data_IF_502204360865
#
_entry.id   IF_502204360865
#
_cell.length_a   1.000
_cell.length_b   1.000
_cell.length_c   1.000
_cell.angle_alpha   90.00
_cell.angle_beta   90.00
_cell.angle_gamma   90.00
#
_symmetry.space_group_name_H-M   'P 1'
#
loop_
_entity.id
_entity.type
_entity.pdbx_description
1 polymer ?
#
# COMPACT_ATOMS: atom_id res chain seq x y z
N UNK A 1 -14.46 6.80 12.81
CA UNK A 1 -14.95 5.88 14.15
C UNK A 1 -14.89 4.72 14.57
N UNK A 2 -13.99 4.19 15.35
CA UNK A 2 -13.58 2.72 15.30
C UNK A 2 -15.00 2.32 16.19
N UNK A 3 -15.16 1.00 15.48
CA UNK A 3 -16.14 0.31 15.85
C UNK A 3 -16.30 -0.21 16.94
N UNK A 4 -16.81 -0.70 18.47
CA UNK A 4 -17.10 -0.84 19.61
C UNK A 4 -16.37 -2.75 19.24
N UNK A 5 -16.35 -3.18 18.79
CA UNK A 5 -15.61 -4.09 18.16
C UNK A 5 -14.17 -4.81 17.89
N UNK A 6 -13.41 -4.07 17.19
CA UNK A 6 -11.89 -4.16 16.75
C UNK A 6 -11.14 -4.97 17.84
N UNK A 7 -10.51 -5.40 17.58
CA UNK A 7 -8.96 -5.81 18.63
C UNK A 7 -8.20 -4.43 18.92
N UNK A 8 -8.01 -3.03 18.07
CA UNK A 8 -7.24 -1.98 18.65
C UNK A 8 -8.34 -0.93 18.82
N UNK A 9 -8.22 -0.36 20.15
CA UNK A 9 -9.01 1.29 19.99
C UNK A 9 -8.23 1.78 20.25
N UNK A 10 -8.14 2.36 18.47
CA UNK A 10 -7.20 3.35 17.71
C UNK A 10 -7.98 4.74 18.48
N UNK A 11 -8.73 4.95 19.13
CA UNK A 11 -9.80 5.81 19.54
C UNK A 11 -8.78 6.71 20.49
N UNK A 12 -8.40 5.32 21.70
CA UNK A 12 -7.63 5.30 23.39
C UNK A 12 -6.45 5.85 22.71
N UNK A 13 -5.97 4.91 22.02
CA UNK A 13 -4.82 5.48 21.66
C UNK A 13 -4.36 7.01 21.43
N UNK A 14 -4.88 7.38 20.30
CA UNK A 14 -4.78 9.29 19.35
C UNK A 14 -5.19 9.66 20.71
N UNK A 15 -6.11 9.37 21.79
CA UNK A 15 -6.50 10.09 23.11
C UNK A 15 -5.17 10.04 23.92
N UNK A 16 -4.78 9.26 24.38
CA UNK A 16 -3.62 9.54 24.71
C UNK A 16 -2.08 10.16 24.38
N UNK A 17 -2.10 9.99 22.97
CA UNK A 17 -1.01 10.72 21.96
C UNK A 17 -1.46 11.63 22.34
N UNK A 18 -2.19 12.33 22.14
CA UNK A 18 -3.05 13.60 22.48
C UNK A 18 -2.50 14.44 23.39
N UNK A 19 -2.96 13.82 24.35
CA UNK A 19 -2.76 14.32 26.42
C UNK A 19 -1.31 13.98 26.10
N UNK A 20 -0.73 13.03 25.99
CA UNK A 20 0.95 13.51 26.43
C UNK A 20 1.88 14.39 25.45
N UNK A 21 1.55 14.64 23.92
CA UNK A 21 2.26 14.94 22.98
C UNK A 21 1.77 16.53 22.62
N UNK A 22 0.17 16.95 23.31
CA UNK A 22 -0.53 18.08 22.96
C UNK A 22 -1.15 17.87 21.75
N UNK A 23 -2.18 19.02 21.69
CA UNK A 23 -3.22 18.81 20.68
C UNK A 23 -2.46 19.38 19.23
N UNK A 24 -1.91 20.66 19.54
CA UNK A 24 -1.53 21.35 18.32
C UNK A 24 -0.50 20.89 17.13
N UNK A 25 0.55 19.94 18.49
CA UNK A 25 1.79 19.23 17.91
C UNK A 25 0.52 18.50 16.61
N UNK A 26 -0.28 17.09 17.11
CA UNK A 26 -0.49 16.61 16.38
C UNK A 26 -1.25 17.12 15.23
N UNK A 27 -2.45 18.36 15.60
CA UNK A 27 -2.54 18.99 14.57
C UNK A 27 -1.88 19.42 13.45
N UNK A 28 -0.35 19.62 14.07
CA UNK A 28 0.41 20.31 12.94
C UNK A 28 0.78 19.17 11.69
N UNK A 29 0.80 18.20 12.22
CA UNK A 29 1.29 17.04 11.69
C UNK A 29 0.28 16.79 10.54
N UNK A 30 -1.22 16.84 10.64
CA UNK A 30 -2.07 16.76 9.73
C UNK A 30 -1.83 17.81 8.73
N UNK A 31 -1.62 19.09 8.64
CA UNK A 31 -1.09 20.38 7.84
C UNK A 31 -0.64 19.56 6.30
N UNK A 32 -2.00 19.84 5.81
CA UNK A 32 -1.88 19.11 3.86
C UNK A 32 -0.75 20.58 3.44
N UNK A 33 0.06 20.21 2.58
CA UNK A 33 0.56 21.26 1.16
C UNK A 33 0.34 20.83 -0.12
N UNK A 34 -0.94 21.71 -0.60
CA UNK A 34 -1.13 21.61 -2.11
C UNK A 34 0.19 21.17 -2.88
N UNK A 35 1.08 22.17 -2.94
CA UNK A 35 2.61 21.94 -3.66
C UNK A 35 3.05 20.56 -3.65
N UNK A 36 3.31 20.17 -2.23
CA UNK A 36 3.98 18.60 -2.05
C UNK A 36 3.06 17.68 -2.95
N UNK A 37 1.70 17.62 -2.74
CA UNK A 37 0.76 16.91 -3.56
C UNK A 37 0.85 16.76 -4.46
N UNK A 38 1.12 17.96 -5.43
CA UNK A 38 1.13 18.15 -7.06
C UNK A 38 2.27 17.79 -7.43
N UNK A 39 3.26 18.09 -6.75
CA UNK A 39 4.74 18.01 -7.12
C UNK A 39 5.28 15.97 -6.92
N UNK A 40 4.45 15.58 -6.10
CA UNK A 40 4.33 14.18 -5.51
C UNK A 40 3.95 13.51 -6.57
N UNK A 41 2.30 14.14 -7.25
CA UNK A 41 1.65 13.59 -8.19
C UNK A 41 2.33 13.57 -9.95
N UNK A 42 2.83 14.75 -10.16
CA UNK A 42 3.87 15.10 -11.20
C UNK A 42 5.09 14.08 -11.25
N UNK A 43 5.76 13.79 -10.19
CA UNK A 43 6.74 13.23 -9.83
C UNK A 43 6.89 11.75 -10.52
N UNK A 44 5.53 11.63 -9.74
CA UNK A 44 5.26 9.77 -9.91
C UNK A 44 4.93 9.68 -11.46
N UNK A 45 3.96 10.33 -12.25
CA UNK A 45 3.73 10.38 -13.25
C UNK A 45 4.85 10.40 -14.24
N UNK A 46 5.53 11.66 -14.06
CA UNK A 46 7.13 11.59 -14.82
C UNK A 46 7.86 10.36 -14.99
N UNK A 47 7.56 9.96 -13.19
CA UNK A 47 8.91 8.81 -13.72
C UNK A 47 8.39 7.76 -14.52
N UNK A 48 6.68 7.25 -14.39
CA UNK A 48 6.37 5.84 -14.68
C UNK A 48 6.49 6.45 -16.45
N UNK A 49 6.00 7.65 -16.64
CA UNK A 49 6.37 8.08 -18.16
C UNK A 49 7.90 7.70 -18.59
N UNK A 50 8.32 8.32 -18.09
CA UNK A 50 10.08 8.31 -18.37
C UNK A 50 10.47 6.62 -18.42
N UNK A 51 10.06 6.20 -17.04
CA UNK A 51 10.64 4.32 -17.45
C UNK A 51 10.32 3.71 -18.68
N UNK A 52 8.47 4.25 -18.88
CA UNK A 52 7.77 3.31 -19.80
C UNK A 52 9.04 3.77 -21.15
N UNK A 53 8.64 5.34 -21.67
CA UNK A 53 9.85 5.46 -22.92
C UNK A 53 11.29 4.57 -22.84
N UNK A 54 11.96 5.19 -21.85
CA UNK A 54 13.35 4.66 -21.95
C UNK A 54 13.46 2.86 -22.14
N UNK A 55 12.74 2.07 -21.20
CA UNK A 55 12.49 0.46 -20.72
C UNK A 55 12.09 0.29 -22.94
N UNK A 56 11.09 0.74 -22.93
CA UNK A 56 10.71 0.35 -24.57
C UNK A 56 11.87 0.91 -25.67
N UNK A 57 12.68 1.57 -25.84
CA UNK A 57 13.40 2.07 -26.45
C UNK A 57 14.81 1.98 -26.49
N UNK A 58 15.14 1.24 -25.20
CA UNK A 58 16.79 1.16 -25.05
C UNK A 58 17.32 -0.56 -24.77
N UNK A 59 18.25 -0.94 -26.06
CA UNK A 59 18.39 -2.16 -26.42
C UNK A 59 19.03 -2.72 -24.71
N UNK A 60 18.74 -3.85 -24.97
CA UNK A 60 19.50 -4.86 -23.75
C UNK A 60 20.03 -6.14 -24.23
N UNK A 61 20.27 -6.29 -25.24
CA UNK A 61 21.04 -7.29 -26.12
C UNK A 61 21.88 -7.83 -25.93
N UNK A 62 23.06 -6.58 -25.34
CA UNK A 62 24.29 -6.40 -24.55
C UNK A 62 24.69 -6.18 -22.91
N UNK A 63 25.75 -7.14 -22.33
CA UNK A 63 25.94 -6.73 -21.02
C UNK A 63 26.93 -5.28 -21.02
N UNK A 64 25.98 -4.27 -20.85
CA UNK A 64 26.83 -3.16 -20.80
C UNK A 64 26.56 -2.36 -19.85
N UNK A 65 26.84 -0.82 -19.43
CA UNK A 65 26.18 0.13 -17.66
C UNK A 65 24.70 -0.30 -18.72
N UNK A 66 24.30 0.26 -20.05
CA UNK A 66 23.29 0.76 -20.37
C UNK A 66 22.37 -0.88 -19.76
N UNK A 67 22.64 -1.58 -19.86
CA UNK A 67 21.74 -2.97 -20.31
C UNK A 67 21.82 -2.95 -18.35
N UNK A 68 22.31 -2.53 -17.35
CA UNK A 68 22.56 -2.56 -16.28
C UNK A 68 21.24 -1.14 -15.45
N UNK A 69 21.65 -0.55 -16.09
CA UNK A 69 20.54 0.49 -15.97
C UNK A 69 19.26 0.47 -16.31
N UNK A 70 18.97 -0.44 -17.35
CA UNK A 70 17.46 -0.92 -17.73
C UNK A 70 17.04 -1.66 -17.04
N UNK A 71 17.56 -3.04 -16.09
CA UNK A 71 17.23 -3.78 -14.74
C UNK A 71 17.15 -2.83 -14.02
N UNK A 72 18.03 -1.99 -13.52
CA UNK A 72 17.33 -1.36 -12.83
C UNK A 72 16.29 -0.57 -12.30
N UNK A 73 16.10 0.23 -13.89
CA UNK A 73 14.45 0.63 -13.70
C UNK A 73 13.90 -0.24 -14.22
N UNK A 74 13.37 -1.09 -15.03
CA UNK A 74 12.70 -2.72 -14.50
C UNK A 74 12.46 -2.47 -13.29
N UNK A 75 13.32 -2.98 -12.20
CA UNK A 75 12.65 -3.18 -11.21
C UNK A 75 12.63 -2.04 -10.50
N UNK A 76 12.56 -0.88 -10.39
CA UNK A 76 12.21 0.26 -10.02
C UNK A 76 10.88 0.15 -10.49
N UNK A 77 10.54 -0.15 -11.75
CA UNK A 77 9.05 0.41 -12.51
C UNK A 77 7.57 -0.03 -11.38
N UNK A 78 8.66 -1.87 -11.35
CA UNK A 78 7.61 -2.19 -10.08
C UNK A 78 7.10 -1.38 -8.79
N UNK A 79 7.85 -1.14 -8.07
CA UNK A 79 8.04 -0.13 -7.66
C UNK A 79 6.85 1.07 -7.61
N UNK A 80 7.19 1.95 -8.76
CA UNK A 80 6.27 3.00 -9.51
C UNK A 80 4.94 2.62 -9.87
N UNK A 81 4.54 1.40 -10.17
CA UNK A 81 3.74 0.92 -10.75
C UNK A 81 2.52 0.77 -9.48
N UNK A 82 3.47 -0.31 -8.36
CA UNK A 82 3.03 -0.40 -6.35
C UNK A 82 2.51 1.50 -5.94
N UNK A 83 3.10 2.15 -5.95
CA UNK A 83 3.27 3.56 -5.49
C UNK A 83 1.90 4.25 -6.39
N UNK A 84 1.06 3.79 -7.52
CA UNK A 84 -0.28 4.19 -7.43
C UNK A 84 -0.94 3.69 -6.55
N UNK A 85 -1.22 2.40 -6.32
CA UNK A 85 -1.55 2.12 -5.13
C UNK A 85 -1.77 3.01 -4.10
N UNK A 86 -1.02 3.65 -3.66
CA UNK A 86 -0.79 4.18 -2.79
C UNK A 86 -1.13 5.96 -2.70
N UNK A 87 -1.30 6.73 -3.84
CA UNK A 87 -1.44 7.51 -4.44
C UNK A 87 -3.40 7.04 -4.25
N UNK A 88 -3.66 5.94 -4.68
CA UNK A 88 -5.05 5.70 -4.69
C UNK A 88 -5.82 5.87 -2.68
N UNK A 89 -4.61 5.33 -1.98
CA UNK A 89 -4.58 5.24 -0.89
C UNK A 89 -4.80 6.41 -0.03
N UNK A 90 -3.93 7.39 -0.77
CA UNK A 90 -3.59 8.74 0.46
C UNK A 90 -4.29 9.51 -0.31
N UNK A 91 -4.95 9.72 -1.54
CA UNK A 91 -5.80 10.43 -2.25
C UNK A 91 -7.35 10.33 -1.64
N UNK A 92 -7.72 8.79 -1.89
CA UNK A 92 -9.37 8.10 -2.30
C UNK A 92 -9.81 8.04 -1.23
N UNK A 93 -8.81 7.20 -0.39
CA UNK A 93 -9.18 6.70 1.45
C UNK A 93 -9.15 7.83 2.52
N UNK A 94 -8.01 8.34 2.35
CA UNK A 94 -7.68 8.92 3.83
C UNK A 94 -7.66 10.80 3.74
N UNK A 95 -7.38 11.21 2.59
CA UNK A 95 -7.38 12.49 2.31
C UNK A 95 -7.79 13.01 0.78
N UNK A 96 -8.82 13.68 0.53
CA UNK A 96 -9.45 13.89 -0.60
C UNK A 96 -8.60 15.19 -1.30
N UNK A 97 -7.74 14.39 -2.36
CA UNK A 97 -7.15 16.29 -2.67
C UNK A 97 -8.01 16.73 -4.03
N UNK A 98 -7.90 18.31 -4.32
CA UNK A 98 -7.81 19.15 -4.86
C UNK A 98 -9.55 18.60 -5.20
N UNK A 99 -10.34 18.77 -4.54
CA UNK A 99 -12.13 18.48 -4.60
C UNK A 99 -12.02 17.05 -4.81
N UNK A 100 -13.41 17.17 -4.88
CA UNK A 100 -14.21 15.33 -4.98
C UNK A 100 -14.03 15.28 -6.27
N UNK A 101 -14.49 15.64 -7.42
CA UNK A 101 -14.15 15.46 -8.92
C UNK A 101 -13.02 15.30 -8.86
N UNK A 102 -11.77 16.06 -8.77
CA UNK A 102 -10.29 15.59 -8.81
C UNK A 102 -10.13 14.37 -8.52
N UNK A 103 -10.02 14.35 -7.12
CA UNK A 103 -9.88 13.21 -6.42
C UNK A 103 -10.52 11.83 -6.92
N UNK A 104 -11.55 12.06 -7.23
CA UNK A 104 -12.51 10.71 -8.13
C UNK A 104 -11.56 10.35 -9.27
N UNK A 105 -11.45 10.85 -10.55
CA UNK A 105 -10.55 11.03 -11.31
C UNK A 105 -9.42 10.57 -11.45
N UNK A 106 -8.29 11.18 -10.59
CA UNK A 106 -7.11 10.44 -10.07
C UNK A 106 -7.07 9.15 -9.97
N UNK A 107 -7.77 9.28 -8.89
CA UNK A 107 -8.10 7.85 -8.46
C UNK A 107 -8.81 6.34 -9.52
N UNK A 108 -9.34 6.91 -10.11
CA UNK A 108 -9.97 6.04 -11.38
C UNK A 108 -8.21 5.81 -12.43
N UNK A 109 -7.54 6.59 -12.60
CA UNK A 109 -6.37 6.22 -13.75
C UNK A 109 -5.61 5.62 -12.71
N UNK A 110 -5.47 6.06 -11.08
CA UNK A 110 -4.50 4.90 -10.53
C UNK A 110 -4.84 3.59 -10.23
N UNK A 111 -6.04 3.50 -10.15
CA UNK A 111 -6.62 2.51 -10.04
C UNK A 111 -6.65 1.49 -11.44
N UNK A 112 -6.44 1.99 -12.45
CA UNK A 112 -6.32 1.24 -13.72
C UNK A 112 -4.99 0.67 -13.54
N UNK A 113 -3.89 2.07 -13.44
CA UNK A 113 -2.34 1.51 -13.29
C UNK A 113 -2.26 0.87 -12.13
N UNK A 114 -2.82 0.62 -11.26
CA UNK A 114 -2.57 -0.19 -10.00
C UNK A 114 -3.30 -1.43 -9.95
N UNK A 115 -4.37 -1.90 -10.72
CA UNK A 115 -5.37 -2.98 -10.91
C UNK A 115 -6.31 -3.00 -9.93
N UNK A 116 -6.73 -1.65 -9.54
CA UNK A 116 -8.18 -1.66 -8.47
C UNK A 116 -9.08 -0.47 -8.51
N UNK A 117 -10.44 -1.24 -8.77
CA UNK A 117 -11.69 0.05 -8.66
C UNK A 117 -11.38 0.73 -7.46
N UNK A 118 -11.60 2.22 -7.66
CA UNK A 118 -11.22 2.95 -5.87
C UNK A 118 -12.14 2.63 -4.86
N UNK A 119 -13.35 2.70 -5.18
CA UNK A 119 -14.21 2.23 -4.42
C UNK A 119 -14.57 0.84 -3.57
N UNK A 120 -14.11 -0.06 -4.59
CA UNK A 120 -14.08 -1.36 -3.51
C UNK A 120 -12.24 -1.29 -2.41
N UNK A 121 -11.38 -0.69 -3.39
CA UNK A 121 -10.21 -0.41 -2.85
C UNK A 121 -10.23 0.12 -1.56
N UNK A 122 -10.94 1.26 -1.40
CA UNK A 122 -11.09 2.28 0.37
C UNK A 122 -12.42 1.25 0.81
N UNK A 123 -13.33 0.41 0.25
CA UNK A 123 -14.15 -0.13 1.55
C UNK A 123 -13.16 -1.53 2.04
N UNK A 124 -12.54 -2.12 1.35
CA UNK A 124 -11.05 -3.17 1.82
C UNK A 124 -10.40 -2.59 2.77
N UNK A 125 -10.17 -1.57 2.47
CA UNK A 125 -8.85 -0.91 3.39
C UNK A 125 -9.40 -0.50 4.65
N UNK A 126 -10.35 0.48 4.71
CA UNK A 126 -10.70 1.04 5.67
C UNK A 126 -11.60 -0.34 6.99
N UNK A 127 -11.71 -1.25 6.09
CA UNK A 127 -11.90 -3.06 6.78
C UNK A 127 -10.64 -3.45 7.77
N UNK A 128 -9.37 -3.14 6.70
CA UNK A 128 -8.46 -3.38 6.99
C UNK A 128 -7.45 -2.82 8.06
N UNK A 129 -8.66 -1.69 7.92
CA UNK A 129 -7.51 -0.26 9.31
C UNK A 129 -8.78 -0.89 10.75
N UNK A 130 -9.69 -1.52 10.32
CA UNK A 130 -10.93 -1.70 11.12
C UNK A 130 -10.23 -3.03 11.96
N UNK A 131 -9.80 -4.53 11.66
CA UNK A 131 -9.33 -5.68 11.67
C UNK A 131 -8.42 -5.92 11.18
N UNK A 132 -7.03 -4.80 11.12
CA UNK A 132 -5.40 -5.66 11.13
C UNK A 132 -5.25 -6.76 12.06
N UNK A 133 -4.53 -7.61 11.22
CA UNK A 133 -3.82 -8.68 12.04
C UNK A 133 -4.91 -9.75 12.59
N UNK A 134 -6.28 -9.59 12.15
CA UNK A 134 -6.96 -10.59 12.60
C UNK A 134 -7.69 -11.26 12.03
N UNK A 135 -8.95 -12.69 11.62
CA UNK A 135 -9.51 -13.10 11.06
C UNK A 135 -10.29 -12.57 10.00
N UNK A 136 -10.55 -12.04 10.32
CA UNK A 136 -11.77 -10.92 10.25
C UNK A 136 -11.33 -9.94 8.84
N UNK A 137 -9.74 -9.72 9.03
CA UNK A 137 -9.04 -8.78 8.33
C UNK A 137 -8.50 -9.41 6.15
N UNK A 138 -10.27 -8.93 5.94
CA UNK A 138 -9.90 -9.61 4.24
C UNK A 138 -9.00 -9.20 3.33
N UNK A 139 -8.11 -8.32 3.76
CA UNK A 139 -7.32 -7.54 2.87
C UNK A 139 -5.82 -8.18 3.18
N UNK A 140 -5.41 -8.79 4.26
CA UNK A 140 -4.16 -9.45 4.31
C UNK A 140 -4.98 -10.69 4.86
N UNK A 141 -5.97 -11.99 4.62
CA UNK A 141 -6.02 -13.05 4.98
C UNK A 141 -5.38 -13.77 3.24
N UNK A 142 -3.83 -13.82 3.42
CA UNK A 142 -3.05 -14.74 2.20
C UNK A 142 -2.67 -15.83 3.61
N UNK A 143 -3.30 -16.54 2.96
CA UNK A 143 -2.60 -17.92 3.28
C UNK A 143 -1.26 -18.22 3.49
N UNK A 144 -0.23 -17.44 4.36
CA UNK A 144 1.09 -17.00 4.22
C UNK A 144 1.55 -17.77 5.37
N UNK A 145 1.20 -19.00 5.40
CA UNK A 145 1.64 -19.44 7.13
C UNK A 145 3.07 -20.52 6.77
N UNK A 146 3.44 -20.64 5.44
CA UNK A 146 4.30 -21.59 5.30
C UNK A 146 5.43 -20.70 4.28
N UNK A 147 6.74 -20.80 4.33
CA UNK A 147 7.49 -20.33 3.71
C UNK A 147 7.99 -20.54 2.33
N UNK A 148 7.04 -21.69 2.26
CA UNK A 148 6.58 -21.99 0.65
C UNK A 148 5.88 -21.10 -0.18
N UNK A 149 4.55 -20.38 0.48
CA UNK A 149 3.50 -19.85 -0.14
C UNK A 149 4.45 -18.22 -0.13
N UNK A 150 5.34 -17.83 1.26
CA UNK A 150 5.80 -16.82 1.09
C UNK A 150 6.48 -16.74 -0.19
N UNK A 151 7.57 -17.49 -0.37
CA UNK A 151 7.87 -17.40 -1.38
C UNK A 151 7.31 -17.07 -3.01
N UNK A 152 6.67 -18.11 -2.86
CA UNK A 152 5.18 -18.26 -4.18
C UNK A 152 4.99 -17.19 -4.17
N UNK A 153 4.71 -15.82 -3.29
CA UNK A 153 3.90 -14.97 -3.12
C UNK A 153 4.81 -13.41 -3.91
N UNK A 154 6.02 -13.81 -4.26
CA UNK A 154 7.27 -13.09 -4.45
C UNK A 154 7.36 -13.30 -6.23
N UNK A 155 6.77 -14.38 -6.60
CA UNK A 155 6.52 -14.71 -8.39
C UNK A 155 4.83 -14.15 -8.88
N UNK A 156 5.14 -13.59 -10.14
CA UNK A 156 3.65 -13.70 -10.91
C UNK A 156 2.80 -14.75 -10.59
N UNK A 157 3.00 -16.20 -10.53
CA UNK A 157 2.00 -17.04 -10.14
C UNK A 157 1.15 -16.76 -8.64
N UNK A 158 1.91 -16.38 -7.63
CA UNK A 158 1.32 -16.78 -6.59
C UNK A 158 0.79 -15.24 -5.91
N UNK A 159 1.46 -13.87 -6.71
CA UNK A 159 1.24 -13.00 -6.60
C UNK A 159 -0.42 -12.40 -6.90
N UNK A 160 -0.79 -13.05 -8.90
CA UNK A 160 -2.28 -12.80 -9.35
C UNK A 160 -2.85 -13.96 -8.97
N UNK A 161 -2.52 -15.13 -8.27
CA UNK A 161 -3.82 -16.22 -7.53
C UNK A 161 -4.17 -15.11 -6.28
N UNK A 162 -3.35 -14.28 -5.79
CA UNK A 162 -3.95 -13.67 -4.23
C UNK A 162 -4.48 -12.71 -4.76
N UNK A 163 -4.45 -12.13 -6.17
CA UNK A 163 -5.01 -10.78 -6.92
C UNK A 163 -6.78 -11.43 -7.37
N UNK A 164 -6.04 -12.83 -7.62
CA UNK A 164 -7.24 -13.90 -8.64
C UNK A 164 -8.58 -13.91 -6.48
N UNK A 165 -7.80 -14.44 -5.78
CA UNK A 165 -8.92 -15.16 -4.61
C UNK A 165 -9.56 -13.79 -3.73
N UNK A 166 -8.76 -12.86 -3.68
CA UNK A 166 -9.37 -11.29 -3.56
C UNK A 166 -10.22 -10.92 -4.60
N UNK A 167 -10.16 -11.21 -6.19
CA UNK A 167 -11.63 -11.01 -6.92
C UNK A 167 -12.55 -11.79 -6.85
N UNK A 168 -12.38 -12.95 -6.67
CA UNK A 168 -13.33 -13.96 -6.14
C UNK A 168 -14.46 -13.76 -5.01
N UNK A 169 -13.71 -13.50 -4.15
CA UNK A 169 -14.45 -13.19 -3.08
C UNK A 169 -15.18 -11.93 -2.73
N UNK A 170 -15.18 -11.17 -4.12
CA UNK A 170 -15.31 -9.67 -3.61
C UNK A 170 -16.19 -9.60 -5.02
N UNK A 171 -16.23 -10.56 -5.85
CA UNK A 171 -17.00 -10.38 -6.83
C UNK A 171 -17.90 -11.79 -7.04
N UNK A 172 -19.18 -11.82 -7.07
CA UNK A 172 -20.40 -10.25 -6.59
C UNK A 172 -19.95 -10.07 -5.69
N UNK A 173 -19.78 -8.36 -5.77
CA UNK A 173 -19.46 -7.51 -4.33
C UNK A 173 -20.55 -8.27 -3.33
N UNK A 174 -19.97 -9.34 -2.02
CA UNK A 174 -20.00 -9.52 -0.89
C UNK A 174 -20.57 -7.99 -0.16
N UNK A 175 -21.51 -8.39 -0.42
CA UNK A 175 -21.95 -6.69 0.64
C UNK A 175 -21.79 -6.94 1.94
N UNK A 176 -20.81 -6.36 3.04
CA UNK A 176 -20.93 -6.74 4.12
C UNK A 176 -22.13 -6.67 5.01
N UNK A 177 -22.36 -7.53 6.03
CA UNK A 177 -23.88 -7.55 6.73
C UNK A 177 -23.91 -6.46 7.04
N UNK A 178 -25.68 -5.91 6.91
CA UNK A 178 -25.85 -4.07 7.79
C UNK A 178 -25.20 -4.34 8.58
N UNK A 179 -24.64 -5.01 9.59
CA UNK A 179 -24.22 -4.26 11.00
C UNK A 179 -22.79 -3.84 10.72
N UNK A 180 -22.20 -4.03 9.26
CA UNK A 180 -20.76 -3.89 9.48
C UNK A 180 -20.38 -2.08 10.03
N UNK A 181 -19.56 -1.99 10.95
CA UNK A 181 -19.60 -0.26 11.30
C UNK A 181 -19.43 0.87 10.67
N UNK A 182 -19.03 0.46 9.64
CA UNK A 182 -18.89 1.07 8.27
C UNK A 182 -20.41 2.01 8.02
N UNK A 183 -21.66 1.42 7.72
CA UNK A 183 -23.13 1.47 7.66
C UNK A 183 -22.84 1.96 6.19
N UNK A 184 -22.05 2.20 5.59
CA UNK A 184 -22.10 2.65 4.09
C UNK A 184 -21.21 1.63 3.02
N UNK A 185 -22.26 1.05 2.31
CA UNK A 185 -21.50 0.15 1.56
C UNK A 185 -21.33 0.91 -0.03
N UNK A 186 -20.55 0.78 -0.34
CA UNK A 186 -20.28 1.39 -2.02
C UNK A 186 -21.36 0.93 -3.21
N UNK A 187 -21.78 2.34 -3.31
CA UNK A 187 -23.58 2.06 -3.96
C UNK A 187 -23.17 1.15 -5.41
N UNK A 188 -23.80 0.40 -5.72
CA UNK A 188 -23.88 -1.01 -6.33
C UNK A 188 -23.22 -0.74 -8.00
N UNK A 189 -24.41 0.27 -8.44
CA UNK A 189 -24.20 1.57 -9.10
C UNK A 189 -22.44 1.93 -10.25
N UNK A 190 -22.01 2.15 -8.55
CA UNK A 190 -20.87 2.86 -8.87
C UNK A 190 -19.57 1.94 -8.69
N UNK A 191 -20.38 0.85 -7.88
CA UNK A 191 -18.42 -0.04 -8.50
C UNK A 191 -18.71 -0.46 -9.71
N UNK A 192 -19.67 -0.98 -10.33
CA UNK A 192 -19.95 -1.41 -11.84
C UNK A 192 -19.55 -0.43 -12.52
N UNK A 193 -19.61 0.98 -12.29
CA UNK A 193 -19.57 2.16 -13.36
C UNK A 193 -17.42 1.99 -13.55
N UNK A 194 -17.00 2.10 -11.75
CA UNK A 194 -16.07 1.84 -11.72
C UNK A 194 -14.99 0.40 -12.21
N UNK A 195 -15.62 -0.41 -12.34
CA UNK A 195 -14.87 -1.80 -13.36
C UNK A 195 -15.50 -1.38 -15.04
N UNK A 196 -16.46 -0.89 -15.40
CA UNK A 196 -16.60 -0.05 -16.54
C UNK A 196 -15.18 0.31 -17.00
N UNK A 197 -14.81 1.35 -16.09
CA UNK A 197 -13.53 2.14 -16.00
C UNK A 197 -12.44 1.81 -16.20
N UNK A 198 -12.53 0.96 -15.48
CA UNK A 198 -11.04 0.14 -15.31
C UNK A 198 -10.61 -0.72 -16.75
N UNK A 199 -12.00 -1.81 -17.07
CA UNK A 199 -11.69 -2.16 -18.44
C UNK A 199 -11.54 -1.27 -19.82
N UNK A 200 -12.13 -0.42 -20.07
CA UNK A 200 -12.06 0.96 -20.72
C UNK A 200 -10.58 1.01 -20.26
N UNK A 201 -10.28 1.57 -19.89
CA UNK A 201 -8.63 1.62 -19.44
C UNK A 201 -7.72 0.52 -19.87
N UNK A 202 -8.04 -0.76 -19.34
CA UNK A 202 -7.16 -1.81 -20.15
C UNK A 202 -7.36 -2.05 -21.65
N UNK A 203 -8.52 -1.69 -22.02
CA UNK A 203 -8.77 -1.95 -23.45
C UNK A 203 -7.97 -0.59 -23.60
N UNK A 204 -7.70 0.66 -23.41
CA UNK A 204 -6.68 2.06 -24.23
C UNK A 204 -5.29 1.18 -23.90
N UNK A 205 -5.07 0.19 -22.74
CA UNK A 205 -3.42 -0.21 -22.64
C UNK A 205 -3.01 -1.19 -23.89
N UNK A 206 -4.34 -1.85 -23.98
CA UNK A 206 -4.23 -2.82 -25.38
C UNK A 206 -4.13 -2.40 -26.50
N UNK A 207 -4.71 -1.31 -26.87
CA UNK A 207 -4.11 -0.48 -27.90
C UNK A 207 -3.20 0.39 -28.21
N UNK A 208 -2.60 0.50 -26.77
CA UNK A 208 -1.55 1.31 -26.91
C UNK A 208 -0.46 0.69 -27.21
N UNK A 209 -0.64 -0.96 -26.90
CA UNK A 209 0.18 -1.93 -26.96
C UNK A 209 0.38 -2.15 -28.30
N UNK A 210 -0.45 -2.52 -28.98
CA UNK A 210 -0.87 -2.43 -30.36
C UNK A 210 0.28 -1.36 -31.23
N UNK A 211 -0.43 -0.16 -31.00
CA UNK A 211 0.48 0.84 -31.78
C UNK A 211 2.01 1.14 -31.22
N UNK A 212 2.21 0.74 -29.82
CA UNK A 212 3.58 1.40 -29.14
C UNK A 212 4.50 0.26 -28.52
N UNK A 213 3.89 -1.17 -28.92
CA UNK A 213 4.59 -2.16 -28.54
C UNK A 213 5.59 -1.72 -27.29
N UNK A 214 6.69 -1.96 -27.51
CA UNK A 214 8.27 -1.96 -26.81
C UNK A 214 7.76 -1.00 -25.27
N UNK A 215 7.77 0.27 -25.89
CA UNK A 215 6.81 0.70 -24.40
C UNK A 215 6.62 0.21 -23.35
N UNK A 216 5.70 -0.07 -23.99
CA UNK A 216 4.49 -0.86 -23.33
C UNK A 216 4.17 -2.04 -22.78
N UNK A 217 5.04 -2.97 -23.34
CA UNK A 217 5.37 -4.44 -23.10
C UNK A 217 6.17 -3.87 -22.37
N UNK A 218 7.48 -3.40 -22.02
CA UNK A 218 8.82 -3.35 -21.68
C UNK A 218 8.98 -2.39 -20.61
N UNK A 219 7.71 -1.58 -20.74
CA UNK A 219 7.91 -0.43 -19.37
C UNK A 219 6.48 -0.38 -18.48
N UNK A 220 5.58 -1.00 -18.88
CA UNK A 220 4.89 -1.53 -18.10
C UNK A 220 4.42 -2.70 -17.53
N UNK A 221 3.46 -3.87 -19.15
CA UNK A 221 3.24 -4.85 -18.65
C UNK A 221 4.44 -6.25 -18.18
N UNK A 222 5.85 -6.20 -18.56
CA UNK A 222 6.25 -6.66 -18.24
C UNK A 222 6.96 -6.39 -16.49
N UNK A 223 7.21 -5.09 -16.51
CA UNK A 223 7.20 -4.60 -14.84
C UNK A 223 6.33 -4.86 -13.62
N UNK A 224 4.64 -4.87 -14.69
CA UNK A 224 3.94 -5.35 -13.59
C UNK A 224 3.39 -6.64 -13.01
N UNK A 225 3.81 -7.77 -14.29
CA UNK A 225 4.04 -8.80 -14.23
C UNK A 225 5.05 -9.28 -13.20
N UNK A 226 6.57 -9.28 -13.47
CA UNK A 226 7.75 -9.66 -12.71
C UNK A 226 8.16 -8.68 -11.52
N UNK A 227 8.16 -7.33 -11.51
CA UNK A 227 8.46 -6.43 -10.52
C UNK A 227 7.68 -6.15 -9.73
N UNK A 228 6.76 -6.09 -9.73
CA UNK A 228 5.18 -5.56 -8.75
C UNK A 228 5.58 -6.62 -7.40
N UNK A 229 5.18 -7.74 -8.50
CA UNK A 229 4.76 -8.96 -7.21
C UNK A 229 6.34 -8.63 -5.82
N UNK A 230 7.44 -8.57 -6.31
CA UNK A 230 8.58 -8.12 -5.33
C UNK A 230 8.08 -6.94 -4.92
N UNK A 231 8.15 -6.13 -5.43
CA UNK A 231 7.54 -4.51 -4.68
C UNK A 231 6.37 -4.94 -3.73
N UNK A 232 5.53 -5.33 -4.10
CA UNK A 232 4.94 -5.55 -3.37
C UNK A 232 4.67 -6.38 -1.80
N UNK A 233 5.28 -7.24 -2.48
CA UNK A 233 5.78 -8.50 -1.35
C UNK A 233 6.64 -7.56 -0.44
N UNK A 234 7.54 -7.20 -0.63
CA UNK A 234 8.46 -5.85 0.43
C UNK A 234 7.76 -4.72 1.28
N UNK A 235 6.26 -4.57 0.59
CA UNK A 235 5.75 -3.76 1.38
C UNK A 235 5.19 -4.07 2.35
N UNK A 236 4.62 -5.25 2.02
CA UNK A 236 3.56 -6.35 2.86
C UNK A 236 4.89 -6.34 4.14
N UNK A 237 5.77 -6.65 4.02
CA UNK A 237 6.92 -7.10 4.97
C UNK A 237 7.40 -5.70 6.02
N UNK A 238 7.29 -5.21 4.96
CA UNK A 238 7.51 -3.07 5.84
C UNK A 238 6.32 -3.05 6.34
N UNK A 239 4.87 -3.04 5.68
CA UNK A 239 3.72 -2.39 6.65
C UNK A 239 3.47 -3.43 7.87
N UNK A 240 3.08 -4.62 7.74
CA UNK A 240 2.55 -5.47 8.72
C UNK A 240 3.17 -7.08 9.19
N UNK A 241 4.59 -6.99 9.48
CA UNK A 241 5.65 -8.03 9.69
C UNK A 241 5.58 -8.22 11.37
N UNK A 242 4.92 -7.55 11.87
CA UNK A 242 4.59 -7.65 13.00
C UNK A 242 3.60 -7.10 13.70
N UNK A 243 2.36 -7.91 14.43
CA UNK A 243 1.51 -7.26 14.45
C UNK A 243 1.05 -7.69 16.04
N UNK A 244 0.69 -7.37 17.09
CA UNK A 244 0.11 -8.42 18.23
C UNK A 244 -1.24 -7.72 18.48
N UNK A 245 -2.57 -8.08 18.48
CA UNK A 245 -3.88 -8.15 19.06
C UNK A 245 -3.92 -7.37 20.06
N UNK A 246 -3.04 -7.70 21.20
CA UNK A 246 -3.61 -7.76 22.43
C UNK A 246 -2.90 -5.71 23.04
N UNK A 247 -1.94 -5.67 22.11
CA UNK A 247 -1.68 -4.11 22.28
C UNK A 247 -1.87 -3.03 21.12
N UNK A 248 -2.74 -2.02 21.48
CA UNK A 248 -3.71 -0.93 20.65
C UNK A 248 -2.10 -0.62 20.11
N UNK A 249 -0.89 -0.43 20.40
CA UNK A 249 -0.24 0.41 19.50
C UNK A 249 1.17 -1.14 18.45
N UNK A 250 0.48 -1.75 18.62
CA UNK A 250 1.04 -3.00 17.34
C UNK A 250 0.34 -3.76 16.11
N UNK A 251 -0.46 -2.44 15.75
CA UNK A 251 -1.38 -3.45 14.49
C UNK A 251 -0.67 -3.46 13.23
N UNK A 252 0.57 -2.97 13.19
CA UNK A 252 1.16 -2.40 12.34
C UNK A 252 2.92 -2.39 12.65
N UNK A 253 4.06 -2.54 11.80
CA UNK A 253 5.17 -2.58 11.74
C UNK A 253 5.65 -1.56 12.45
N UNK A 254 6.26 -1.09 12.79
CA UNK A 254 7.17 0.55 13.80
C UNK A 254 8.14 0.47 13.10
N UNK A 255 8.79 0.56 11.70
CA UNK A 255 10.27 0.63 10.95
C UNK A 255 10.41 1.87 10.13
N UNK A 256 11.31 2.65 9.95
CA UNK A 256 11.59 3.44 9.56
C UNK A 256 13.10 3.46 8.03
N UNK A 257 12.43 3.37 7.33
CA UNK A 257 13.00 3.12 6.00
C UNK A 257 14.14 4.19 5.86
N UNK A 258 15.33 3.48 5.53
CA UNK A 258 16.53 4.38 5.32
C UNK A 258 16.87 5.33 4.66
N UNK A 259 17.77 6.02 3.97
CA UNK A 259 18.18 6.75 3.17
C UNK A 259 18.38 6.18 1.93
N UNK A 260 18.71 4.86 1.21
CA UNK A 260 18.92 3.88 0.21
C UNK A 260 17.51 3.65 0.42
N UNK A 261 16.66 3.25 1.09
CA UNK A 261 15.21 2.83 0.81
C UNK A 261 13.75 3.19 0.64
N UNK A 262 14.40 4.23 1.50
CA UNK A 262 12.74 5.50 1.33
C UNK A 262 12.29 5.66 -0.21
N UNK A 263 13.29 6.34 -1.37
CA UNK A 263 12.82 6.73 -2.67
C UNK A 263 12.72 5.17 -3.21
N UNK A 264 12.81 3.98 -3.22
CA UNK A 264 12.19 2.80 -3.59
C UNK A 264 10.36 2.80 -3.21
N UNK A 265 9.84 3.17 -1.92
CA UNK A 265 8.82 2.90 -1.52
C UNK A 265 8.06 4.61 -1.13
N UNK A 266 7.84 5.21 -2.49
CA UNK A 266 7.31 6.52 -2.71
C UNK A 266 5.93 6.61 -1.85
N UNK A 267 6.00 8.13 -1.90
CA UNK A 267 4.34 8.15 -0.82
C UNK A 267 5.09 7.76 0.37
N UNK A 268 5.37 7.37 1.44
CA UNK A 268 6.24 6.75 2.37
C UNK A 268 5.41 5.61 2.84
N UNK A 269 5.20 4.57 1.84
CA UNK A 269 4.64 3.53 1.42
C UNK A 269 5.17 2.49 2.59
N UNK A 270 5.44 2.16 3.45
CA UNK A 270 5.96 1.19 4.64
C UNK A 270 6.62 1.92 5.41
N UNK A 271 6.99 2.81 5.35
CA UNK A 271 7.62 3.74 6.36
C UNK A 271 6.87 4.20 7.66
N UNK A 272 7.05 3.69 8.80
CA UNK A 272 6.50 4.05 9.91
C UNK A 272 4.53 3.90 10.21
N UNK A 273 4.79 2.67 9.37
CA UNK A 273 3.21 1.82 9.14
C UNK A 273 1.88 2.12 10.38
N UNK A 274 2.82 1.91 11.30
CA UNK A 274 1.62 1.75 12.95
C UNK A 274 2.00 3.36 12.50
N UNK A 275 2.17 4.29 12.66
CA UNK A 275 1.47 5.57 12.90
C UNK A 275 0.38 6.49 11.96
N UNK A 276 0.89 5.32 10.56
CA UNK A 276 0.13 5.62 9.51
C UNK A 276 -1.59 5.10 10.22
N UNK A 277 -1.67 3.78 10.69
CA UNK A 277 -2.87 3.13 11.32
C UNK A 277 -3.48 4.24 12.01
N UNK A 278 -2.52 4.36 13.15
CA UNK A 278 -2.90 5.68 14.33
C UNK A 278 -3.54 7.15 13.88
N UNK A 279 -2.87 7.16 12.81
CA UNK A 279 -3.47 8.31 12.60
C UNK A 279 -3.50 8.63 10.57
N UNK A 280 -4.55 8.24 10.15
CA UNK A 280 -4.04 8.37 8.62
C UNK A 280 -4.57 9.12 8.13
N UNK A 281 -4.93 10.20 8.53
CA UNK A 281 -4.95 11.96 7.92
C UNK A 281 -3.46 12.32 7.42
N UNK A 282 -2.69 11.97 8.42
CA UNK A 282 -1.27 12.50 8.30
C UNK A 282 -0.60 12.73 6.87
N UNK A 283 -0.14 13.59 6.02
CA UNK A 283 -0.04 13.36 4.82
C UNK A 283 1.23 12.51 4.70
N UNK A 284 1.96 11.92 3.67
CA UNK A 284 2.94 11.03 3.12
C UNK A 284 4.18 12.26 3.41
N UNK A 285 3.92 13.10 3.14
CA UNK A 285 5.52 13.76 3.15
C UNK A 285 5.65 14.36 4.84
N UNK A 286 4.82 14.16 5.54
CA UNK A 286 5.02 14.56 6.88
C UNK A 286 5.00 13.08 7.85
N UNK A 287 4.97 12.22 6.97
CA UNK A 287 5.02 11.02 8.05
C UNK A 287 6.49 10.61 8.84
N UNK A 288 7.46 11.04 8.10
CA UNK A 288 8.80 10.74 8.71
C UNK A 288 8.99 11.95 9.74
N UNK A 289 8.26 12.95 10.01
CA UNK A 289 7.98 13.90 10.72
C UNK A 289 6.94 13.60 12.29
N UNK A 290 6.31 12.29 11.76
CA UNK A 290 5.13 11.96 12.48
C UNK A 290 6.18 10.72 13.26
N UNK A 291 6.47 10.37 12.70
CA UNK A 291 7.45 8.92 13.28
C UNK A 291 8.39 9.03 14.53
N UNK A 292 9.49 10.71 13.71
CA UNK A 292 10.14 11.29 15.01
C UNK A 292 9.90 11.74 16.47
N UNK A 293 7.93 12.13 15.88
CA UNK A 293 7.55 13.27 17.05
C UNK A 293 6.93 12.42 17.88
N UNK A 294 6.27 11.04 16.98
CA UNK A 294 5.67 10.02 18.56
C UNK A 294 6.48 8.90 18.37
N UNK A 295 7.90 8.60 18.39
CA UNK A 295 8.88 7.79 18.22
C UNK A 295 8.95 7.51 20.23
N UNK A 296 9.11 8.49 20.97
CA UNK A 296 9.36 8.24 22.52
C UNK A 296 7.91 7.96 22.69
N UNK A 297 6.79 7.85 22.44
CA UNK A 297 5.30 7.69 23.38
C UNK A 297 5.09 6.38 23.10
N UNK A 298 5.36 5.91 21.72
CA UNK A 298 5.34 4.54 21.07
C UNK A 298 6.38 3.25 21.67
N UNK A 299 7.70 3.92 21.84
CA UNK A 299 8.61 3.24 22.69
C UNK A 299 8.41 2.87 24.27
N UNK A 300 8.07 4.49 25.03
CA UNK A 300 7.46 3.95 26.49
C UNK A 300 6.12 3.13 26.26
N UNK A 301 5.55 2.70 25.30
CA UNK A 301 4.19 1.82 25.04
C UNK A 301 4.68 0.18 24.55
N UNK A 302 6.00 0.16 24.68
CA UNK A 302 6.73 -1.17 24.73
C UNK A 302 6.83 -1.85 22.58
N UNK A 303 6.53 -0.58 22.21
CA UNK A 303 6.66 -0.50 20.61
C UNK A 303 7.92 -0.88 20.11
N UNK A 304 8.38 -2.25 19.84
CA UNK A 304 9.39 -2.18 19.15
C UNK A 304 9.88 -1.74 17.85
N UNK A 305 10.85 -1.02 17.58
CA UNK A 305 11.23 -0.24 16.64
C UNK A 305 12.41 -1.27 16.11
N UNK A 306 12.53 -1.43 14.56
CA UNK A 306 13.13 -2.20 13.84
C UNK A 306 14.09 -1.10 13.19
N UNK A 307 15.69 -1.66 13.32
CA UNK A 307 16.50 -0.78 12.61
C UNK A 307 17.12 -1.27 11.35
N UNK A 308 16.43 -2.66 10.61
CA UNK A 308 16.64 -2.55 9.40
C UNK A 308 15.72 -3.62 8.21
N UNK A 309 15.44 -3.03 6.87
CA UNK A 309 15.14 -4.53 6.53
C UNK A 309 15.20 -5.44 6.52
N UNK A 310 16.30 -5.72 6.65
CA UNK A 310 16.91 -7.10 6.33
C UNK A 310 16.69 -7.82 7.70
N UNK A 311 16.30 -7.22 8.81
CA UNK A 311 15.80 -8.37 10.36
C UNK A 311 14.18 -8.28 9.86
N UNK A 312 13.78 -7.44 9.12
CA UNK A 312 12.26 -7.78 8.69
C UNK A 312 12.29 -8.95 7.39
N UNK A 313 13.02 -8.90 6.79
CA UNK A 313 13.14 -9.76 5.77
C UNK A 313 12.89 -11.27 5.93
N UNK A 314 14.43 -11.03 7.20
CA UNK A 314 14.82 -12.85 7.93
C UNK A 314 12.93 -12.86 8.73
N UNK A 315 13.16 -12.39 9.59
CA UNK A 315 11.63 -12.45 10.19
C UNK A 315 10.57 -13.03 9.55
N UNK A 316 10.12 -12.59 8.23
CA UNK A 316 9.09 -12.72 7.63
C UNK A 316 9.80 -14.41 6.87
N UNK A 317 10.34 -14.40 6.54
CA UNK A 317 10.96 -15.43 5.55
C UNK A 317 11.45 -16.64 6.51
N UNK A 318 12.50 -16.31 7.53
CA UNK A 318 13.07 -17.80 8.07
C UNK A 318 12.43 -17.93 9.52
N UNK A 319 11.68 -17.14 9.94
CA UNK A 319 10.93 -17.46 11.66
C UNK A 319 9.53 -17.41 11.18
N UNK A 320 9.30 -18.28 10.36
CA UNK A 320 8.05 -18.57 9.57
C UNK A 320 7.25 -19.20 11.01
N UNK A 321 5.69 -19.07 11.42
CA UNK A 321 5.37 -19.67 12.33
C UNK A 321 4.06 -19.56 11.97
N UNK A 322 3.54 -21.31 12.15
CA UNK A 322 2.45 -21.32 11.69
C UNK A 322 1.53 -20.18 12.44
N UNK A 323 0.60 -19.70 11.92
CA UNK A 323 -0.11 -18.39 12.77
C UNK A 323 -2.01 -18.62 11.93
N UNK A 324 -2.62 -18.38 12.78
CA UNK A 324 -4.16 -18.01 12.81
C UNK A 324 -4.48 -16.56 12.06
N UNK A 325 -3.63 -15.35 13.18
CA UNK A 325 -2.87 -14.26 12.29
C UNK A 325 -1.71 -14.47 11.63
N UNK A 326 -1.68 -12.98 11.30
CA UNK A 326 -0.32 -13.08 9.92
C UNK A 326 0.51 -13.12 10.86
N UNK A 327 1.01 -12.92 12.14
CA UNK A 327 1.69 -12.65 13.27
C UNK A 327 2.01 -13.81 14.70
N UNK A 328 3.28 -14.30 14.53
CA UNK A 328 3.39 -15.27 15.93
C UNK A 328 3.42 -14.30 17.09
N UNK A 329 2.99 -14.27 18.34
CA UNK A 329 3.51 -14.07 19.49
C UNK A 329 4.87 -13.88 19.64
N UNK A 330 5.96 -13.23 18.83
CA UNK A 330 6.95 -12.92 19.56
C UNK A 330 7.21 -12.26 20.93
N UNK A 331 7.30 -12.81 21.56
CA UNK A 331 7.52 -12.50 23.21
C UNK A 331 8.43 -13.19 23.60
#
# INVERSE_FOLDING_TARGET
>A
MSSPGGPYDFTRARKEMVASLGKDRIVALHRQSRWRDIAGIVGLYGLFFFNVWYLGTHSRKEFSPETALWWILFFLQGFVIMAFGYLLHDVCVHRKFGGKHFSYWLSVVSGVLSFQPPSQYGFTHLEHHEFTGTDEDEAYKQDLDTRARRLLFLTPVGYFAAIWRFLRRNFPPKWPAPDSAFGRHPDKALLIREWIYIAIGYALIYWAWREWKGPVQYGFLLPAFFALPVANTLRTILEHAETNPENNFHCATYYRTGAITRPLFFWDAGDCHLVHHIFPGIPWYRMGEACDTLRPFLLDHGVRERRSMLELIKGYFVDVRPHRTFWPEVY
#
